data_IF_092194676497
#
_entry.id   IF_092194676497
#
_cell.length_a   1.000
_cell.length_b   1.000
_cell.length_c   1.000
_cell.angle_alpha   90.00
_cell.angle_beta   90.00
_cell.angle_gamma   90.00
#
_symmetry.space_group_name_H-M   'P 1'
#
loop_
_entity.id
_entity.type
_entity.pdbx_description
1 polymer ?
#
# COMPACT_ATOMS: atom_id res chain seq x y z
N UNK A 1 -3.36 9.12 -22.76
CA UNK A 1 -4.64 8.34 -22.85
C UNK A 1 -4.88 7.29 -22.62
N UNK A 2 -5.36 5.90 -21.59
CA UNK A 2 -5.22 5.26 -21.48
C UNK A 2 -6.77 4.80 -21.87
N UNK A 3 -6.77 3.97 -23.07
CA UNK A 3 -8.23 3.44 -23.20
C UNK A 3 -8.80 2.37 -22.80
N UNK A 4 -9.52 2.88 -21.69
CA UNK A 4 -10.17 1.27 -20.78
C UNK A 4 -10.96 1.07 -21.95
N UNK A 5 -11.03 0.03 -22.26
CA UNK A 5 -12.05 -1.15 -23.41
C UNK A 5 -13.14 -1.15 -22.33
N UNK A 6 -14.37 -1.38 -23.25
CA UNK A 6 -15.64 -1.36 -22.71
C UNK A 6 -16.11 -2.03 -21.77
N UNK A 7 -15.15 -3.19 -21.05
CA UNK A 7 -15.77 -4.26 -20.18
C UNK A 7 -15.53 -3.68 -18.90
N UNK A 8 -15.04 -2.54 -18.79
CA UNK A 8 -14.63 -2.04 -17.72
C UNK A 8 -15.40 -0.65 -16.64
N UNK A 9 -16.57 -0.94 -17.49
CA UNK A 9 -17.81 0.02 -17.03
C UNK A 9 -18.57 -0.44 -15.95
N UNK A 10 -18.33 -2.20 -15.55
CA UNK A 10 -18.67 -2.56 -14.50
C UNK A 10 -18.79 -2.38 -13.08
N UNK A 11 -19.52 -2.69 -12.96
CA UNK A 11 -19.93 -2.26 -11.19
C UNK A 11 -18.54 -2.54 -10.53
N UNK A 12 -18.09 -1.76 -9.53
CA UNK A 12 -16.73 -2.46 -8.54
C UNK A 12 -17.28 -3.76 -7.83
N UNK A 13 -17.81 -4.80 -8.08
CA UNK A 13 -18.11 -5.94 -7.59
C UNK A 13 -17.09 -6.65 -7.25
N UNK A 14 -15.32 -6.19 -7.76
CA UNK A 14 -14.40 -7.26 -7.24
C UNK A 14 -12.97 -6.13 -6.85
N UNK A 15 -13.18 -5.27 -5.64
CA UNK A 15 -12.11 -4.33 -5.87
C UNK A 15 -10.31 -4.64 -5.69
N UNK A 16 -10.51 -6.23 -5.45
CA UNK A 16 -8.97 -6.73 -5.51
C UNK A 16 -8.68 -6.92 -6.62
N UNK A 17 -9.62 -7.11 -7.87
CA UNK A 17 -9.48 -7.54 -9.45
C UNK A 17 -8.81 -5.92 -9.71
N UNK A 18 -9.78 -5.30 -9.30
CA UNK A 18 -9.66 -3.44 -9.84
C UNK A 18 -8.24 -2.85 -9.39
N UNK A 19 -7.85 -3.28 -8.50
CA UNK A 19 -6.76 -2.74 -7.70
C UNK A 19 -5.76 -3.56 -8.56
N UNK A 20 -5.59 -4.80 -9.06
CA UNK A 20 -4.02 -5.25 -10.01
C UNK A 20 -4.33 -5.02 -10.99
N UNK A 21 -5.75 -4.55 -11.64
CA UNK A 21 -5.54 -4.33 -12.89
C UNK A 21 -4.66 -2.33 -12.85
N UNK A 22 -5.36 -1.50 -11.97
CA UNK A 22 -4.94 0.11 -12.18
C UNK A 22 -3.71 0.01 -12.15
N UNK A 23 -3.05 -0.92 -10.92
CA UNK A 23 -1.60 -1.12 -10.76
C UNK A 23 -0.60 -1.76 -12.40
N UNK A 24 -1.77 -3.02 -12.89
CA UNK A 24 -0.79 -2.77 -14.01
C UNK A 24 -0.85 -2.18 -15.15
N UNK A 25 -1.72 -1.60 -15.34
CA UNK A 25 -2.37 -0.40 -16.21
C UNK A 25 -1.17 0.22 -15.88
N UNK A 26 -0.99 1.32 -14.51
CA UNK A 26 -0.06 2.06 -14.25
C UNK A 26 1.33 2.09 -14.68
N UNK A 27 1.84 0.40 -13.89
CA UNK A 27 3.31 0.15 -14.21
C UNK A 27 3.35 -0.17 -15.68
N UNK A 28 2.62 -1.00 -16.97
CA UNK A 28 3.11 -0.83 -18.08
C UNK A 28 2.77 0.74 -18.86
N UNK A 29 1.86 1.42 -18.38
CA UNK A 29 2.77 3.15 -19.18
C UNK A 29 3.28 3.61 -18.55
N UNK A 30 4.09 3.30 -17.23
CA UNK A 30 5.48 3.82 -16.95
C UNK A 30 6.56 3.11 -17.40
N UNK A 31 6.45 2.53 -18.87
CA UNK A 31 7.57 1.77 -19.40
C UNK A 31 9.12 2.73 -19.79
N UNK A 32 9.69 2.16 -19.14
CA UNK A 32 11.29 2.76 -18.76
C UNK A 32 11.50 3.58 -17.54
N UNK A 33 10.70 3.44 -16.94
CA UNK A 33 12.16 3.73 -15.20
C UNK A 33 12.72 2.90 -14.93
N UNK A 34 14.70 3.40 -14.69
CA UNK A 34 15.01 2.11 -14.43
C UNK A 34 15.00 1.99 -13.17
N UNK A 35 13.63 2.00 -12.23
CA UNK A 35 13.78 1.51 -11.13
C UNK A 35 13.43 -0.08 -11.55
N UNK A 36 14.73 -0.56 -11.54
CA UNK A 36 14.72 -2.37 -11.17
C UNK A 36 13.92 -2.51 -9.73
N UNK A 37 12.79 -3.17 -9.70
CA UNK A 37 11.99 -3.59 -8.57
C UNK A 37 12.75 -4.08 -7.43
N UNK A 38 12.86 -3.42 -6.37
CA UNK A 38 13.57 -3.89 -5.35
C UNK A 38 13.08 -5.63 -5.01
N UNK A 39 13.93 -6.32 -5.59
CA UNK A 39 13.70 -8.08 -5.17
C UNK A 39 15.24 -7.67 -4.05
N UNK A 40 15.21 -8.07 -2.91
CA UNK A 40 15.78 -8.03 -2.18
C UNK A 40 16.38 -9.94 -2.29
N UNK A 41 16.90 -9.34 -3.66
CA UNK A 41 18.29 -10.47 -4.09
C UNK A 41 19.60 -9.99 -3.77
N UNK A 42 20.14 -11.11 -2.81
CA UNK A 42 21.44 -10.83 -2.90
C UNK A 42 22.42 -9.52 -3.96
N UNK A 43 22.61 -8.80 -3.37
CA UNK A 43 23.40 -7.35 -3.71
C UNK A 43 24.45 -7.35 -4.50
N UNK A 44 25.16 -7.66 -3.99
CA UNK A 44 26.81 -8.27 -4.63
C UNK A 44 27.44 -8.61 -3.58
N UNK A 45 28.67 -9.63 -3.84
CA UNK A 45 29.60 -10.15 -3.55
C UNK A 45 31.12 -8.61 -3.60
N UNK A 46 30.90 -8.29 -2.23
CA UNK A 46 32.32 -6.56 -2.51
C UNK A 46 33.41 -7.72 -1.96
N UNK A 47 34.54 -6.99 -2.79
CA UNK A 47 35.82 -7.53 -2.22
C UNK A 47 35.56 -6.91 -0.63
N UNK A 48 36.74 -7.88 0.08
CA UNK A 48 36.51 -7.37 1.22
C UNK A 48 37.46 -6.95 1.54
N UNK A 49 37.48 -5.55 2.55
CA UNK A 49 38.81 -4.48 2.35
C UNK A 49 39.39 -5.24 3.98
N UNK A 50 40.81 -4.80 4.66
CA UNK A 50 41.19 -4.83 5.92
C UNK A 50 40.30 -3.81 6.77
N UNK A 51 39.88 -4.15 7.55
CA UNK A 51 39.08 -3.39 8.94
C UNK A 51 37.36 -3.75 8.84
N UNK A 52 37.36 -3.94 7.47
CA UNK A 52 35.93 -4.61 7.29
C UNK A 52 35.84 -5.88 8.68
N UNK A 53 34.42 -5.86 9.04
CA UNK A 53 34.09 -7.35 9.84
C UNK A 53 33.60 -8.58 9.13
N UNK A 54 34.38 -9.61 9.35
CA UNK A 54 34.56 -10.82 9.36
C UNK A 54 33.51 -11.70 9.29
N UNK A 55 32.27 -11.00 10.04
CA UNK A 55 30.63 -11.72 10.11
C UNK A 55 29.96 -12.30 8.43
N UNK A 56 30.67 -11.41 7.67
CA UNK A 56 29.96 -11.51 6.46
C UNK A 56 30.51 -12.06 5.45
N UNK A 57 31.85 -12.72 5.51
CA UNK A 57 32.56 -13.14 4.90
C UNK A 57 32.00 -14.83 4.02
N UNK A 58 31.53 -14.43 2.61
CA UNK A 58 31.41 -15.86 2.34
C UNK A 58 32.41 -16.67 2.23
N UNK A 59 32.51 -17.62 3.19
CA UNK A 59 33.48 -19.00 2.79
C UNK A 59 33.10 -19.77 1.84
N UNK A 60 31.87 -20.12 1.06
CA UNK A 60 31.99 -20.94 0.33
C UNK A 60 32.81 -20.43 -1.04
N UNK A 61 32.30 -19.39 -0.80
CA UNK A 61 32.98 -18.21 -2.19
C UNK A 61 34.20 -18.50 -2.48
N UNK A 62 34.79 -17.88 -0.84
CA UNK A 62 36.86 -18.17 -0.80
C UNK A 62 37.03 -19.57 -0.69
N UNK A 63 36.54 -20.36 -0.78
CA UNK A 63 36.95 -22.13 -0.82
C UNK A 63 36.83 -22.08 -2.80
N UNK A 64 36.15 -21.15 -3.52
CA UNK A 64 36.18 -21.44 -5.01
C UNK A 64 37.53 -20.73 -5.97
N UNK A 65 37.47 -19.48 -4.96
CA UNK A 65 37.72 -17.94 -5.51
C UNK A 65 39.40 -17.82 -5.21
N UNK A 66 39.56 -18.04 -4.15
CA UNK A 66 41.09 -18.14 -2.89
C UNK A 66 40.71 -16.50 -2.88
N UNK A 67 39.37 -15.71 -2.87
CA UNK A 67 39.04 -14.47 -2.81
C UNK A 67 38.18 -13.77 -2.01
N UNK A 68 38.66 -13.33 -0.31
CA UNK A 68 37.92 -12.73 0.05
C UNK A 68 36.90 -11.87 -0.27
N UNK A 69 35.15 -12.28 -0.34
CA UNK A 69 34.30 -11.67 -0.42
C UNK A 69 33.31 -11.62 0.25
N UNK A 70 32.67 -10.24 0.72
CA UNK A 70 31.41 -10.59 1.84
C UNK A 70 29.94 -10.03 1.43
N UNK A 71 29.31 -10.56 1.56
CA UNK A 71 27.75 -10.72 1.27
C UNK A 71 27.59 -9.19 2.03
N UNK A 72 27.12 -8.22 0.97
CA UNK A 72 26.18 -7.09 1.18
C UNK A 72 24.83 -7.57 1.26
N UNK A 73 24.59 -7.69 2.77
CA UNK A 73 22.80 -7.52 3.19
C UNK A 73 22.53 -6.22 2.40
N UNK A 74 21.36 -5.73 1.51
CA UNK A 74 20.24 -4.75 2.14
C UNK A 74 19.61 -5.13 2.97
N UNK A 75 19.81 -4.13 4.25
CA UNK A 75 18.30 -3.95 4.80
C UNK A 75 16.97 -4.35 3.93
N UNK A 76 16.43 -5.01 3.98
CA UNK A 76 15.14 -4.97 3.81
C UNK A 76 14.18 -4.04 4.83
N UNK A 77 13.97 -2.59 4.46
CA UNK A 77 13.27 -2.04 5.00
C UNK A 77 11.98 -2.26 4.86
N UNK A 78 11.15 -3.26 5.25
CA UNK A 78 10.12 -3.20 5.78
C UNK A 78 9.42 -2.06 5.47
N UNK A 79 8.95 -0.97 4.84
CA UNK A 79 7.71 -0.09 4.90
C UNK A 79 6.76 -0.72 5.20
N UNK A 80 6.34 0.34 6.93
CA UNK A 80 5.09 0.21 7.06
C UNK A 80 4.09 1.20 6.69
N UNK A 81 3.23 1.09 6.24
CA UNK A 81 2.18 1.81 5.64
C UNK A 81 1.15 2.13 5.74
N UNK A 82 0.13 2.74 6.48
CA UNK A 82 -0.92 3.20 7.28
C UNK A 82 -1.68 4.12 6.49
N UNK A 83 -3.00 3.32 5.79
CA UNK A 83 -4.17 4.17 5.38
C UNK A 83 -5.22 4.88 5.96
N UNK A 84 -5.10 5.98 5.54
CA UNK A 84 -6.11 6.80 6.63
C UNK A 84 -7.41 7.33 5.80
N UNK A 85 -8.70 6.67 6.05
CA UNK A 85 -9.77 7.35 5.13
C UNK A 85 -10.78 8.36 6.19
N UNK A 86 -11.24 9.30 5.64
CA UNK A 86 -12.35 10.13 6.41
C UNK A 86 -13.77 9.14 5.32
N UNK A 87 -14.82 9.06 6.15
CA UNK A 87 -15.63 8.66 5.85
C UNK A 87 -17.26 9.32 6.16
N UNK A 88 -16.66 10.72 6.65
CA UNK A 88 -17.90 12.17 6.81
C UNK A 88 -18.64 12.00 5.57
N UNK A 89 -19.84 13.01 5.84
CA UNK A 89 -20.73 12.89 4.58
C UNK A 89 -20.14 13.97 3.27
N UNK A 90 -19.40 14.67 3.37
CA UNK A 90 -18.58 15.28 2.35
C UNK A 90 -18.34 14.24 1.51
N UNK A 91 -16.88 12.82 1.83
CA UNK A 91 -16.42 12.65 1.44
C UNK A 91 -17.48 11.58 0.09
N UNK A 92 -18.80 11.52 0.38
CA UNK A 92 -19.92 10.64 -0.71
C UNK A 92 -20.29 11.92 -1.62
N UNK A 93 -19.56 12.91 -1.42
CA UNK A 93 -20.14 13.83 -2.79
C UNK A 93 -18.96 13.49 -3.86
N UNK A 94 -19.65 13.55 -5.19
CA UNK A 94 -21.04 13.73 -5.71
C UNK A 94 -21.71 12.32 -5.58
N UNK A 95 -23.30 12.23 -4.97
CA UNK A 95 -24.10 11.50 -4.53
C UNK A 95 -23.91 10.13 -6.04
N UNK A 96 -23.90 9.13 -5.76
CA UNK A 96 -23.37 8.27 -6.99
C UNK A 96 -24.20 7.01 -6.58
N UNK A 97 -25.43 6.79 -6.96
CA UNK A 97 -26.37 5.59 -6.67
C UNK A 97 -25.43 4.09 -6.88
N UNK A 98 -24.78 4.05 -7.49
CA UNK A 98 -23.86 2.52 -7.84
C UNK A 98 -22.21 3.40 -8.35
N UNK A 99 -21.40 2.85 -7.58
CA UNK A 99 -20.08 3.06 -7.77
C UNK A 99 -19.40 2.55 -8.98
N UNK A 100 -18.50 2.66 -9.55
CA UNK A 100 -18.05 2.09 -10.99
C UNK A 100 -16.94 3.69 -11.57
N UNK A 101 -15.64 2.52 -12.41
CA UNK A 101 -14.37 3.23 -12.66
C UNK A 101 -14.81 4.76 -13.21
N UNK A 102 -15.62 5.02 -13.97
CA UNK A 102 -16.17 5.93 -14.95
C UNK A 102 -16.86 7.37 -13.76
N UNK A 103 -17.31 6.36 -12.86
CA UNK A 103 -18.61 7.40 -12.00
C UNK A 103 -18.17 7.54 -10.32
N UNK A 104 -16.84 7.51 -10.48
CA UNK A 104 -17.08 7.42 -8.55
C UNK A 104 -16.74 8.63 -7.94
N UNK A 105 -17.27 8.71 -6.25
CA UNK A 105 -17.55 10.08 -5.96
C UNK A 105 -15.88 9.97 -4.89
N UNK A 106 -15.94 10.94 -3.57
CA UNK A 106 -14.88 10.43 -3.67
C UNK A 106 -14.03 9.55 -2.45
N UNK A 107 -15.19 9.54 -1.54
CA UNK A 107 -14.99 8.03 -0.87
C UNK A 107 -14.77 6.45 -1.61
N UNK A 108 -15.77 6.66 -3.01
CA UNK A 108 -15.36 5.81 -3.79
C UNK A 108 -13.79 5.63 -4.65
N UNK A 109 -13.06 6.85 -5.24
CA UNK A 109 -11.88 7.13 -5.17
C UNK A 109 -10.86 6.41 -4.14
N UNK A 110 -11.15 7.31 -2.83
CA UNK A 110 -10.45 6.90 -1.42
C UNK A 110 -9.86 5.36 -1.87
N UNK A 111 -11.58 4.12 -1.71
CA UNK A 111 -11.50 3.16 -1.57
C UNK A 111 -10.26 2.29 -3.09
N UNK A 112 -10.69 2.83 -4.26
CA UNK A 112 -9.92 2.84 -4.99
C UNK A 112 -8.48 2.84 -4.75
N UNK A 113 -8.60 3.52 -4.68
CA UNK A 113 -7.00 3.91 -4.38
C UNK A 113 -5.90 3.24 -3.08
N UNK A 114 -6.73 3.41 -2.35
CA UNK A 114 -6.32 2.43 -0.86
C UNK A 114 -6.03 0.59 -1.62
N UNK A 115 -6.69 0.42 -2.12
CA UNK A 115 -6.99 -1.12 -2.38
C UNK A 115 -5.44 -1.24 -3.72
N UNK A 116 -5.82 -0.12 -4.89
CA UNK A 116 -4.54 -0.29 -5.40
C UNK A 116 -2.63 -0.01 -4.54
N UNK A 117 -2.45 0.99 -3.59
CA UNK A 117 -2.03 0.70 -2.48
C UNK A 117 -1.45 -0.30 -2.17
N UNK A 118 -2.53 -0.56 -1.44
CA UNK A 118 -2.22 -1.96 -0.62
C UNK A 118 -1.99 -3.36 -1.73
N UNK A 119 -2.17 -3.43 -3.27
CA UNK A 119 -1.42 -4.19 -3.96
C UNK A 119 0.16 -3.86 -4.35
N UNK A 120 0.68 -2.73 -4.32
CA UNK A 120 1.94 -1.81 -4.60
C UNK A 120 2.64 -2.71 -3.26
N UNK A 121 2.02 -2.23 -2.63
CA UNK A 121 2.63 -2.66 -0.68
C UNK A 121 3.01 -4.18 -0.79
N UNK A 122 2.20 -4.48 -1.32
CA UNK A 122 2.13 -6.24 -1.67
C UNK A 122 2.95 -6.66 -2.28
N UNK A 123 3.29 -5.98 -3.58
CA UNK A 123 4.54 -6.63 -4.36
C UNK A 123 5.61 -6.37 -4.01
N UNK A 124 5.71 -5.48 -2.85
CA UNK A 124 7.10 -5.14 -2.24
C UNK A 124 7.44 -5.51 -0.68
N UNK A 125 6.58 -6.28 -0.75
CA UNK A 125 6.42 -6.83 0.63
C UNK A 125 6.62 -6.34 1.59
N UNK A 126 5.87 -5.20 1.82
CA UNK A 126 5.46 -4.24 2.92
C UNK A 126 3.86 -4.28 3.82
N UNK A 127 4.18 -3.77 4.60
CA UNK A 127 3.12 -3.92 6.09
C UNK A 127 2.60 -3.02 5.83
N UNK A 128 0.90 -3.28 5.68
CA UNK A 128 -0.29 -2.11 5.34
C UNK A 128 -1.35 -2.50 6.83
N UNK A 129 -1.48 -1.39 6.79
CA UNK A 129 -2.94 -0.68 7.94
C UNK A 129 -3.80 0.22 7.13
N UNK A 130 -4.90 0.15 8.17
CA UNK A 130 -6.27 0.78 7.55
C UNK A 130 -6.68 1.17 8.62
N UNK A 131 -7.02 2.19 9.01
CA UNK A 131 -7.74 3.65 9.85
C UNK A 131 -9.12 4.05 8.80
N UNK A 132 -10.18 3.77 9.56
CA UNK A 132 -11.52 4.54 8.76
C UNK A 132 -12.16 4.95 9.53
N UNK A 133 -12.53 6.70 9.74
CA UNK A 133 -13.23 7.18 10.63
C UNK A 133 -14.10 8.33 10.35
N UNK A 134 -15.68 8.57 11.28
CA UNK A 134 -16.50 9.69 10.86
C UNK A 134 -16.94 10.40 12.33
N UNK A 135 -17.76 10.32 12.64
CA UNK A 135 -17.93 10.63 14.60
C UNK A 135 -17.24 10.17 15.41
N UNK A 136 -16.92 8.41 15.29
CA UNK A 136 -16.15 7.17 15.65
C UNK A 136 -15.12 6.72 14.88
N UNK A 137 -14.84 5.94 15.47
CA UNK A 137 -13.32 4.68 14.84
C UNK A 137 -14.64 3.64 14.59
N UNK A 138 -14.61 4.08 13.29
CA UNK A 138 -15.24 2.69 12.37
C UNK A 138 -14.68 1.55 12.38
N UNK A 139 -13.07 1.39 12.12
CA UNK A 139 -12.37 0.08 11.66
C UNK A 139 -10.80 0.59 11.95
N UNK A 140 -10.24 0.08 12.26
CA UNK A 140 -8.98 0.03 12.73
C UNK A 140 -7.91 -1.17 12.22
N UNK A 141 -7.06 -1.27 11.68
CA UNK A 141 -5.97 -2.34 11.16
C UNK A 141 -4.58 -1.91 11.03
N UNK A 142 -3.68 -2.32 12.51
CA UNK A 142 -2.22 -2.01 12.51
C UNK A 142 -1.53 -2.79 11.35
N UNK A 143 -0.86 -2.62 10.93
CA UNK A 143 0.50 -2.67 10.04
C UNK A 143 0.86 -4.17 10.01
N UNK A 144 0.46 -5.03 8.89
CA UNK A 144 1.03 -6.18 8.65
C UNK A 144 1.23 -6.43 7.28
N UNK A 145 1.99 -7.80 6.97
CA UNK A 145 2.36 -7.79 5.64
C UNK A 145 1.80 -9.13 5.13
N UNK A 146 0.59 -10.11 5.86
CA UNK A 146 0.08 -11.12 5.40
C UNK A 146 -0.85 -11.36 4.58
N UNK A 147 -1.57 -12.14 3.58
CA UNK A 147 -1.90 -12.00 2.85
C UNK A 147 -3.34 -11.93 3.34
N UNK A 148 -3.96 -12.70 4.60
CA UNK A 148 -5.20 -12.52 5.38
C UNK A 148 -5.27 -11.53 5.34
N UNK A 149 -4.56 -10.29 6.30
CA UNK A 149 -4.65 -9.30 6.63
C UNK A 149 -5.36 -8.16 5.51
N UNK A 150 -4.46 -8.58 4.54
CA UNK A 150 -4.84 -7.68 3.00
C UNK A 150 -6.22 -7.89 2.52
N UNK A 151 -6.41 -9.51 2.58
CA UNK A 151 -7.95 -9.61 2.40
C UNK A 151 -8.78 -9.09 3.08
N UNK A 152 -8.70 -9.13 4.17
CA UNK A 152 -9.46 -8.07 5.10
C UNK A 152 -9.68 -6.92 5.29
N UNK A 153 -8.63 -6.19 4.98
CA UNK A 153 -8.57 -4.48 4.44
C UNK A 153 -9.70 -4.48 3.42
N UNK A 154 -9.27 -5.20 2.29
CA UNK A 154 -10.26 -5.20 1.04
C UNK A 154 -11.24 -5.38 1.42
N UNK A 155 -11.61 -6.33 2.22
CA UNK A 155 -13.42 -6.56 2.41
C UNK A 155 -13.67 -5.32 3.30
N UNK A 156 -13.03 -4.73 3.85
CA UNK A 156 -13.56 -3.70 4.73
C UNK A 156 -13.61 -2.06 3.80
N UNK A 157 -12.91 -2.14 2.65
CA UNK A 157 -12.69 -1.08 1.80
C UNK A 157 -14.16 -1.30 0.70
N UNK A 158 -14.28 -2.51 0.56
CA UNK A 158 -15.28 -2.89 -0.06
C UNK A 158 -17.22 -2.34 0.73
N UNK A 159 -16.48 -3.03 1.97
CA UNK A 159 -17.84 -2.28 2.71
C UNK A 159 -18.14 -0.57 2.85
N UNK A 160 -16.77 -0.09 2.87
CA UNK A 160 -17.00 0.93 2.42
C UNK A 160 -17.85 2.18 1.31
N UNK A 161 -17.58 1.17 0.13
CA UNK A 161 -18.41 1.34 -0.83
C UNK A 161 -19.64 1.40 -0.75
N UNK A 162 -20.27 0.63 -0.12
CA UNK A 162 -21.83 0.28 0.22
C UNK A 162 -22.14 0.98 1.51
N UNK A 163 -21.19 2.04 1.90
CA UNK A 163 -21.92 2.48 3.74
C UNK A 163 -22.74 3.79 2.83
N UNK A 164 -23.81 4.32 4.35
CA UNK A 164 -24.35 5.61 3.48
C UNK A 164 -23.62 6.93 4.21
N UNK A 165 -23.61 7.73 3.77
CA UNK A 165 -22.96 9.06 4.94
C UNK A 165 -23.31 9.46 6.24
N UNK A 166 -22.15 9.85 6.63
CA UNK A 166 -22.70 9.83 8.66
C UNK A 166 -22.52 11.52 8.73
N UNK A 167 -23.09 12.11 9.37
CA UNK A 167 -22.89 13.28 9.85
C UNK A 167 -21.72 13.79 10.21
N UNK A 168 -21.14 15.10 10.95
CA UNK A 168 -20.15 15.44 11.17
C UNK A 168 -18.91 14.94 11.84
N UNK A 169 -17.81 15.12 11.25
CA UNK A 169 -16.59 14.59 11.60
C UNK A 169 -15.86 15.72 12.76
N UNK A 170 -14.98 15.12 14.20
CA UNK A 170 -14.08 15.68 14.96
C UNK A 170 -12.50 15.18 14.21
N UNK A 171 -11.96 15.51 13.24
CA UNK A 171 -11.17 14.62 12.25
C UNK A 171 -9.87 14.83 12.97
N UNK A 172 -9.80 16.16 13.77
CA UNK A 172 -8.30 16.58 14.78
C UNK A 172 -8.23 15.14 15.91
N UNK A 173 -9.56 15.04 16.63
CA UNK A 173 -9.35 13.59 17.33
C UNK A 173 -8.89 12.57 16.94
N UNK A 174 -9.68 12.34 15.62
CA UNK A 174 -8.98 10.97 15.32
C UNK A 174 -7.81 11.11 14.69
N UNK A 175 -7.14 11.81 14.44
CA UNK A 175 -6.26 12.23 13.51
C UNK A 175 -4.58 11.60 14.84
N UNK A 176 -5.18 12.68 15.63
CA UNK A 176 -4.36 13.23 16.87
C UNK A 176 -4.11 11.07 17.65
N UNK A 177 -5.42 10.47 17.95
CA UNK A 177 -5.48 8.90 18.38
C UNK A 177 -4.91 7.79 17.51
N UNK A 178 -4.81 7.85 16.46
CA UNK A 178 -4.52 7.29 15.63
C UNK A 178 -2.88 7.40 14.79
N UNK A 179 -2.31 8.81 15.36
CA UNK A 179 -0.71 9.17 14.98
C UNK A 179 -0.09 8.39 16.79
N UNK A 180 -0.68 8.20 17.71
CA UNK A 180 -0.33 7.28 19.02
C UNK A 180 -0.42 6.42 18.72
N UNK A 181 -1.30 5.01 17.99
CA UNK A 181 -0.86 3.74 17.54
C UNK A 181 0.26 3.67 16.56
N UNK A 182 -0.05 5.07 15.66
CA UNK A 182 1.32 4.34 14.01
C UNK A 182 2.62 3.95 14.99
N UNK A 183 3.28 3.70 14.68
CA UNK A 183 5.13 3.07 14.74
C UNK A 183 5.06 4.83 13.92
N UNK A 184 6.73 4.74 14.75
CA UNK A 184 7.48 5.95 14.56
C UNK A 184 7.93 6.09 13.34
N UNK A 185 8.12 5.43 12.49
CA UNK A 185 8.81 5.25 10.72
C UNK A 185 7.76 4.30 9.76
N UNK A 186 6.24 4.89 10.09
CA UNK A 186 5.73 4.63 9.10
C UNK A 186 5.18 5.69 7.82
N UNK A 187 5.29 5.31 6.54
CA UNK A 187 4.03 6.04 5.46
C UNK A 187 2.77 6.29 6.04
N UNK A 188 1.93 7.47 5.80
CA UNK A 188 0.44 7.72 6.33
C UNK A 188 0.28 8.80 4.75
N UNK A 189 -0.77 7.33 4.09
CA UNK A 189 -1.54 8.10 3.55
C UNK A 189 -2.94 8.61 4.30
N UNK A 190 -3.12 9.99 3.98
CA UNK A 190 -4.75 10.31 4.50
C UNK A 190 -5.47 10.92 3.28
N UNK A 191 -6.94 10.12 3.01
CA UNK A 191 -7.97 10.23 2.11
C UNK A 191 -9.09 10.82 3.24
N UNK A 192 -9.01 12.46 2.60
CA UNK A 192 -9.99 13.80 3.46
C UNK A 192 -10.37 14.79 2.41
N UNK A 193 -11.30 15.26 2.20
CA UNK A 193 -11.71 16.18 1.61
C UNK A 193 -11.49 17.92 2.55
N UNK A 194 -11.20 17.81 3.42
CA UNK A 194 -11.07 18.89 4.25
C UNK A 194 -10.86 20.23 3.84
#
# INVERSE_FOLDING_TARGET
MIELTNSQTSEINNLNLLAKQVVEGFITGIHKSPFHGFSVEFSEHKLYNSGESTRHIDWKLFAKTEKLYTKKYEEETNLRCHIIIDNSESMHYPMVKKQSLNKLNTIGFAAVAAAALSEILKRQRDAVGLSIYSDFYEYYAPEKGSDRHRKMILSQLEQLLNTKPKTATETYRFLHEIAEKIHRRSLIFVFTDM
#
